data_IF_928240407017
#
_entry.id   IF_928240407017
#
_cell.length_a   1.000
_cell.length_b   1.000
_cell.length_c   1.000
_cell.angle_alpha   90.00
_cell.angle_beta   90.00
_cell.angle_gamma   90.00
#
_symmetry.space_group_name_H-M   'P 1'
#
loop_
_entity.id
_entity.type
_entity.pdbx_description
1 polymer ?
#
# COMPACT_ATOMS: atom_id res chain seq x y z
N UNK A 1 35.88 12.05 17.68
CA UNK A 1 35.74 12.84 16.54
C UNK A 1 34.42 12.44 15.87
N UNK A 2 33.59 13.61 15.70
CA UNK A 2 32.30 13.67 14.73
C UNK A 2 32.49 14.43 13.35
N UNK A 3 32.57 13.48 12.55
CA UNK A 3 32.12 14.36 10.97
C UNK A 3 30.97 15.25 11.01
N UNK A 4 31.02 16.21 10.66
CA UNK A 4 30.12 17.41 10.11
C UNK A 4 30.15 17.49 8.24
N UNK A 5 28.52 17.25 7.80
CA UNK A 5 28.15 17.50 6.48
C UNK A 5 27.54 18.55 6.36
N UNK A 6 27.66 19.19 5.68
CA UNK A 6 26.74 20.78 5.96
C UNK A 6 26.48 20.64 4.29
N UNK A 7 24.73 21.16 3.74
CA UNK A 7 24.92 21.56 2.54
C UNK A 7 24.57 23.19 2.47
N UNK A 8 25.16 23.66 1.74
CA UNK A 8 24.91 25.59 1.79
C UNK A 8 23.26 25.55 1.58
N UNK A 9 22.68 24.98 1.44
CA UNK A 9 21.35 25.55 1.53
C UNK A 9 20.38 24.41 2.19
N UNK A 10 19.66 24.41 2.85
CA UNK A 10 18.47 22.99 3.18
C UNK A 10 17.72 22.54 2.41
N UNK A 11 18.42 21.41 1.97
CA UNK A 11 18.05 20.59 0.76
C UNK A 11 16.80 19.98 1.13
N UNK A 12 16.80 19.51 2.49
CA UNK A 12 15.11 18.67 3.75
C UNK A 12 16.03 17.39 3.89
N UNK A 13 15.56 16.73 4.59
CA UNK A 13 15.74 15.50 5.60
C UNK A 13 15.98 14.63 4.63
N UNK A 14 15.45 14.41 3.56
CA UNK A 14 15.43 13.37 2.62
C UNK A 14 17.14 13.24 1.64
N UNK A 15 17.10 14.48 1.38
CA UNK A 15 18.49 14.95 0.89
C UNK A 15 19.53 14.45 1.85
N UNK A 16 19.59 15.20 3.33
CA UNK A 16 20.72 14.85 4.20
C UNK A 16 20.66 12.97 4.29
N UNK A 17 19.67 12.33 4.03
CA UNK A 17 20.14 11.10 4.41
C UNK A 17 20.45 10.18 3.26
N UNK A 18 20.32 11.02 1.59
CA UNK A 18 20.88 10.76 0.81
C UNK A 18 22.49 10.89 0.73
N UNK A 19 22.63 11.79 1.29
CA UNK A 19 24.34 12.47 1.42
C UNK A 19 24.95 11.76 2.53
N UNK A 20 24.27 11.55 3.37
CA UNK A 20 25.49 10.38 4.37
C UNK A 20 24.89 9.23 4.06
N UNK A 21 23.64 8.58 2.97
CA UNK A 21 24.23 6.89 2.78
C UNK A 21 25.19 6.88 1.62
N UNK A 22 25.60 8.30 0.67
CA UNK A 22 27.02 8.38 0.08
C UNK A 22 28.19 7.75 0.73
N UNK A 23 28.38 9.20 1.69
CA UNK A 23 29.80 9.44 2.34
C UNK A 23 29.90 7.92 3.58
N UNK A 24 28.65 7.07 4.15
CA UNK A 24 28.58 6.39 4.54
C UNK A 24 29.55 4.85 3.50
N UNK A 25 29.00 4.94 2.17
CA UNK A 25 29.30 3.96 1.24
C UNK A 25 30.53 4.19 1.08
N UNK A 26 30.99 5.57 0.52
CA UNK A 26 32.08 5.68 0.22
C UNK A 26 33.65 5.25 1.29
N UNK A 27 33.16 5.39 2.29
CA UNK A 27 34.06 4.66 3.70
C UNK A 27 33.59 3.29 4.08
N UNK A 28 32.98 1.91 3.38
CA UNK A 28 33.14 0.53 3.06
C UNK A 28 31.78 0.64 4.76
N UNK A 29 31.08 1.55 5.02
CA UNK A 29 30.33 0.76 5.73
C UNK A 29 28.61 0.09 5.12
N UNK A 30 28.19 -0.54 5.42
CA UNK A 30 27.26 -1.48 5.06
C UNK A 30 25.67 -0.85 5.28
N UNK A 31 25.49 -0.16 6.20
CA UNK A 31 24.08 0.17 6.91
C UNK A 31 24.50 1.88 7.06
N UNK A 32 23.42 2.33 7.13
CA UNK A 32 23.21 3.95 7.45
C UNK A 32 21.86 3.83 8.77
N UNK A 33 22.48 4.27 10.05
CA UNK A 33 21.69 4.17 11.12
C UNK A 33 21.31 5.99 10.69
N UNK A 34 20.06 6.51 11.22
CA UNK A 34 19.49 7.86 11.56
C UNK A 34 19.02 7.98 12.54
N UNK A 35 18.94 9.38 13.35
CA UNK A 35 18.50 9.48 14.56
C UNK A 35 17.65 10.89 14.17
N UNK A 36 16.94 11.17 14.92
CA UNK A 36 16.23 12.61 14.66
C UNK A 36 16.75 13.72 15.39
N UNK A 37 17.44 15.24 15.18
CA UNK A 37 17.96 15.51 16.48
C UNK A 37 17.17 16.65 17.19
N UNK A 38 16.03 16.24 16.77
CA UNK A 38 15.06 17.09 17.94
C UNK A 38 14.85 16.64 19.57
N UNK A 39 15.80 15.83 20.37
CA UNK A 39 15.68 15.17 21.47
C UNK A 39 14.17 14.19 21.63
N UNK A 40 13.48 13.74 20.95
CA UNK A 40 12.99 12.98 20.97
C UNK A 40 12.75 11.31 21.10
N UNK A 41 14.09 11.23 21.01
CA UNK A 41 14.37 9.36 20.61
C UNK A 41 15.59 9.61 22.01
N UNK A 42 15.79 8.28 22.29
CA UNK A 42 16.54 7.92 23.17
C UNK A 42 17.87 7.23 22.33
N UNK A 43 19.13 7.69 23.28
CA UNK A 43 20.50 6.91 22.70
C UNK A 43 20.26 5.50 22.63
N UNK A 44 20.11 5.08 23.64
CA UNK A 44 20.35 3.25 23.93
C UNK A 44 19.60 2.57 23.21
N UNK A 45 18.57 3.19 22.30
CA UNK A 45 17.51 2.84 21.50
C UNK A 45 18.54 2.21 20.30
N UNK A 46 19.30 3.16 19.97
CA UNK A 46 20.64 2.96 18.72
C UNK A 46 20.77 1.50 18.82
N UNK A 47 21.54 1.03 19.51
CA UNK A 47 21.75 -0.60 19.83
C UNK A 47 21.16 -1.19 19.48
N UNK A 48 19.49 -1.30 19.80
CA UNK A 48 18.73 -1.93 19.43
C UNK A 48 18.35 -2.36 18.05
N UNK A 49 18.40 -1.35 17.69
CA UNK A 49 18.13 -1.15 16.40
C UNK A 49 19.56 -1.91 15.47
N UNK A 50 20.48 -1.77 15.61
CA UNK A 50 21.83 -2.09 15.25
C UNK A 50 21.48 -3.16 15.23
N UNK A 51 21.42 -4.32 16.49
CA UNK A 51 21.52 -5.92 16.34
C UNK A 51 20.37 -6.16 15.93
N UNK A 52 19.07 -6.01 15.50
CA UNK A 52 18.31 -6.52 14.71
C UNK A 52 18.54 -5.98 13.06
N UNK A 53 19.41 -5.03 12.87
CA UNK A 53 19.87 -4.87 11.06
C UNK A 53 21.10 -6.01 11.40
N UNK A 54 21.80 -6.32 12.04
CA UNK A 54 22.91 -7.16 11.86
C UNK A 54 22.72 -8.49 11.73
N UNK A 55 21.06 -9.09 12.42
CA UNK A 55 20.44 -10.34 12.37
C UNK A 55 19.53 -10.33 11.01
N UNK A 56 19.74 -9.02 10.32
CA UNK A 56 18.65 -9.21 9.05
C UNK A 56 19.23 -8.22 8.43
N UNK A 57 20.81 -8.65 7.38
CA UNK A 57 21.43 -7.77 6.78
C UNK A 57 20.66 -6.84 5.95
N UNK A 58 19.96 -7.66 5.53
CA UNK A 58 18.74 -7.17 3.79
C UNK A 58 17.34 -6.29 4.53
N UNK A 59 17.04 -5.91 5.77
CA UNK A 59 16.00 -5.31 6.21
C UNK A 59 16.09 -4.12 6.51
N UNK A 60 15.15 -2.99 6.57
CA UNK A 60 15.19 -1.72 6.56
C UNK A 60 14.57 -2.01 8.59
N UNK A 61 15.28 -1.15 9.18
CA UNK A 61 14.78 -1.56 10.79
C UNK A 61 14.57 -0.25 10.84
N UNK A 62 13.37 -0.06 12.06
CA UNK A 62 12.17 1.04 12.40
C UNK A 62 12.19 1.43 13.66
N UNK A 63 12.14 2.49 14.25
CA UNK A 63 11.80 2.49 15.47
C UNK A 63 10.47 2.29 15.38
N UNK A 64 9.56 1.84 16.47
CA UNK A 64 8.19 1.75 16.41
C UNK A 64 8.10 2.84 17.65
N UNK A 65 7.41 4.01 17.78
CA UNK A 65 7.24 4.90 18.69
C UNK A 65 6.11 3.98 19.15
N UNK A 66 6.04 3.84 20.90
CA UNK A 66 4.97 3.54 21.49
C UNK A 66 4.40 4.80 21.91
N UNK A 67 3.24 4.97 21.50
CA UNK A 67 2.19 5.99 21.62
C UNK A 67 1.30 6.09 22.87
N UNK A 68 1.77 5.03 23.44
CA UNK A 68 0.50 4.61 25.15
C UNK A 68 1.34 5.44 26.24
N UNK A 69 2.01 6.44 25.59
CA UNK A 69 2.57 7.00 26.96
C UNK A 69 1.53 8.52 27.01
N UNK A 70 1.86 8.92 28.20
CA UNK A 70 0.89 10.41 28.53
C UNK A 70 1.63 11.76 27.27
N UNK A 71 0.84 12.63 26.91
CA UNK A 71 1.42 13.24 26.24
C UNK A 71 1.61 13.57 24.54
N UNK A 72 1.00 12.08 24.18
CA UNK A 72 0.73 12.42 23.01
C UNK A 72 0.12 12.83 22.30
N UNK A 73 0.38 13.87 20.84
CA UNK A 73 -0.87 14.94 20.37
C UNK A 73 -1.45 13.40 19.39
N UNK A 74 -2.56 13.87 20.30
CA UNK A 74 -4.07 13.11 18.54
C UNK A 74 -3.66 13.09 17.36
N UNK A 75 -3.13 14.22 16.87
CA UNK A 75 -2.00 14.21 15.48
C UNK A 75 -1.53 12.99 14.73
N UNK A 76 -0.70 13.29 15.95
CA UNK A 76 0.49 12.06 15.45
C UNK A 76 0.25 10.61 15.64
N UNK A 77 -0.68 10.59 16.58
CA UNK A 77 -1.48 9.50 16.28
C UNK A 77 -2.17 9.32 14.93
N UNK A 78 -3.14 9.70 14.65
CA UNK A 78 -3.68 10.18 13.47
C UNK A 78 -3.24 10.44 12.37
N UNK A 79 -1.81 10.85 12.25
CA UNK A 79 -0.77 11.25 10.83
C UNK A 79 -0.09 9.42 10.61
N UNK A 80 0.53 8.64 11.75
CA UNK A 80 1.14 7.10 11.77
C UNK A 80 -0.17 6.35 11.10
N UNK A 81 -1.59 5.83 11.91
CA UNK A 81 -2.24 5.42 11.48
C UNK A 81 -3.26 5.36 10.16
N UNK A 82 -3.13 6.54 9.30
CA UNK A 82 -3.27 7.30 8.06
C UNK A 82 -2.58 6.75 7.32
N UNK A 83 -0.94 6.92 7.27
CA UNK A 83 0.49 6.65 6.95
C UNK A 83 0.95 5.43 6.63
N UNK A 84 0.10 4.22 8.11
CA UNK A 84 0.00 2.87 7.63
C UNK A 84 -1.03 2.29 6.73
N UNK A 85 -2.14 2.91 7.00
CA UNK A 85 -3.05 2.01 6.00
C UNK A 85 -2.65 2.74 4.97
N UNK A 86 -2.25 3.67 3.99
CA UNK A 86 -1.54 4.21 3.02
C UNK A 86 -0.42 2.98 2.42
N UNK A 87 0.13 2.81 3.52
CA UNK A 87 1.23 1.73 3.84
C UNK A 87 0.84 0.75 2.92
N UNK A 88 -0.17 -0.09 3.70
CA UNK A 88 -0.85 -1.42 3.78
C UNK A 88 -1.96 -2.08 2.18
N UNK A 89 -2.70 -0.36 1.75
CA UNK A 89 -2.75 -0.18 0.32
C UNK A 89 -1.42 -0.74 -0.75
N UNK A 90 -0.40 0.14 -0.93
CA UNK A 90 0.20 0.22 -1.51
C UNK A 90 1.15 -0.93 -1.35
N UNK A 91 1.54 -1.53 -0.37
CA UNK A 91 2.50 -2.69 -0.43
C UNK A 91 1.70 -4.38 0.18
N UNK A 92 0.80 -4.03 0.45
CA UNK A 92 0.37 -5.65 1.42
C UNK A 92 0.27 -5.55 2.80
N UNK A 93 1.47 -5.09 2.93
CA UNK A 93 2.42 -5.42 4.36
C UNK A 93 2.03 -4.01 4.79
N UNK A 94 1.51 -4.71 6.78
CA UNK A 94 1.36 -3.56 8.04
C UNK A 94 2.79 -3.27 8.20
N UNK A 95 2.87 -1.57 8.28
CA UNK A 95 4.41 -1.27 9.05
C UNK A 95 3.84 -0.24 9.63
N UNK A 96 3.65 -0.24 11.42
CA UNK A 96 3.71 0.42 12.31
C UNK A 96 3.59 1.81 12.55
N UNK A 97 4.57 2.17 12.19
CA UNK A 97 5.69 3.25 11.96
C UNK A 97 6.23 4.33 10.87
N UNK A 98 5.78 4.07 9.92
CA UNK A 98 6.33 4.77 8.78
C UNK A 98 6.88 6.26 8.65
N UNK A 99 6.53 6.80 9.37
CA UNK A 99 7.09 8.20 9.98
C UNK A 99 8.30 8.38 10.71
N UNK A 100 8.41 7.73 11.75
CA UNK A 100 9.80 7.55 12.81
C UNK A 100 11.36 7.71 11.97
N UNK A 101 11.44 9.04 12.42
CA UNK A 101 13.00 9.17 11.88
C UNK A 101 14.28 8.53 12.27
N UNK A 102 14.06 7.37 13.27
CA UNK A 102 14.85 6.10 14.04
C UNK A 102 15.06 4.72 13.39
N UNK A 103 15.94 4.70 12.41
CA UNK A 103 16.01 4.20 11.25
C UNK A 103 17.42 3.38 11.14
N UNK A 104 17.68 2.23 10.70
CA UNK A 104 18.57 1.90 9.78
C UNK A 104 18.81 0.95 8.65
N UNK A 105 18.92 1.58 7.96
CA UNK A 105 18.85 1.06 6.02
C UNK A 105 20.25 0.23 5.74
N UNK A 106 20.15 -0.63 4.66
CA UNK A 106 20.86 -1.21 4.13
C UNK A 106 21.36 -0.23 2.99
N UNK A 107 22.23 -0.02 2.82
CA UNK A 107 23.15 0.71 2.12
C UNK A 107 22.82 0.65 0.61
N UNK A 108 22.58 -0.71 0.19
CA UNK A 108 22.34 -1.54 -0.81
C UNK A 108 21.15 -0.43 -1.22
N UNK A 109 20.05 -0.52 -1.01
CA UNK A 109 18.77 0.29 -1.26
C UNK A 109 19.21 1.47 -1.78
N UNK A 110 20.31 1.87 -1.72
CA UNK A 110 20.09 3.71 -2.35
C UNK A 110 21.05 3.65 -3.61
N UNK A 111 21.59 2.53 -3.86
CA UNK A 111 22.16 1.63 -5.36
C UNK A 111 20.91 1.52 -6.05
N UNK A 112 19.85 0.39 -5.53
CA UNK A 112 19.43 0.17 -6.34
C UNK A 112 18.07 0.91 -6.94
N UNK A 113 17.65 1.80 -6.03
CA UNK A 113 16.47 2.41 -5.85
C UNK A 113 16.77 3.92 -6.17
N UNK A 114 15.83 4.61 -7.18
CA UNK A 114 15.76 5.87 -6.88
C UNK A 114 14.64 6.27 -6.67
N UNK A 115 15.09 7.52 -5.40
CA UNK A 115 14.45 8.22 -4.81
C UNK A 115 13.96 9.88 -4.98
N UNK A 116 13.08 10.01 -5.39
CA UNK A 116 12.51 11.41 -6.06
C UNK A 116 12.04 12.44 -4.96
N UNK A 117 11.47 12.34 -3.77
CA UNK A 117 11.72 13.11 -2.60
C UNK A 117 12.75 13.08 -2.11
N UNK A 118 13.00 14.43 -1.55
CA UNK A 118 14.26 15.33 -0.55
C UNK A 118 13.60 15.87 0.25
N UNK A 119 12.61 15.85 1.24
CA UNK A 119 12.07 16.32 2.39
C UNK A 119 11.16 14.60 3.29
N UNK A 120 10.49 15.39 3.67
CA UNK A 120 9.98 14.16 4.70
C UNK A 120 9.37 13.19 4.33
N UNK A 121 8.42 13.45 3.08
CA UNK A 121 7.51 12.71 1.69
C UNK A 121 8.72 11.44 1.47
N UNK A 122 10.20 11.42 1.73
CA UNK A 122 11.07 10.38 1.48
C UNK A 122 10.72 9.26 2.50
N UNK A 123 10.58 9.50 4.09
CA UNK A 123 10.93 8.41 5.10
C UNK A 123 9.46 7.49 4.43
N UNK A 124 8.07 7.93 3.57
CA UNK A 124 7.45 7.19 2.65
C UNK A 124 7.81 6.39 1.71
N UNK A 125 8.13 7.33 1.35
CA UNK A 125 8.78 6.54 -0.45
C UNK A 125 10.14 5.49 -0.17
N UNK A 126 10.78 5.93 0.19
CA UNK A 126 11.99 4.51 0.47
C UNK A 126 11.56 3.13 1.22
N UNK A 127 10.62 3.30 2.49
CA UNK A 127 9.67 1.93 2.77
C UNK A 127 8.90 1.37 1.83
N UNK A 128 8.37 2.60 0.91
CA UNK A 128 7.04 1.80 0.32
C UNK A 128 7.96 1.20 -1.38
N UNK A 129 8.86 1.97 -1.62
CA UNK A 129 9.85 1.22 -3.11
C UNK A 129 10.59 0.31 -2.33
N UNK A 130 11.32 0.22 -1.20
CA UNK A 130 11.61 -1.08 -0.67
C UNK A 130 11.42 -2.32 -0.40
N UNK A 131 10.31 -2.35 0.35
CA UNK A 131 8.87 -3.07 -0.04
C UNK A 131 8.78 -3.63 -1.55
N UNK A 132 8.55 -2.99 -2.44
CA UNK A 132 8.58 -3.24 -3.70
C UNK A 132 9.58 -4.37 -4.34
N UNK A 133 10.85 -3.63 -3.99
CA UNK A 133 11.99 -4.02 -4.33
C UNK A 133 12.07 -5.70 -3.30
N UNK A 134 11.96 -5.88 -2.77
CA UNK A 134 11.65 -7.28 -1.95
C UNK A 134 12.66 -7.19 -0.76
N UNK A 135 12.91 -5.81 -0.14
CA UNK A 135 13.71 -6.05 1.20
C UNK A 135 12.68 -5.98 2.19
N UNK A 136 12.74 -6.77 3.26
CA UNK A 136 11.70 -6.70 4.55
C UNK A 136 11.75 -5.46 5.51
N UNK A 137 10.63 -5.45 6.22
CA UNK A 137 10.77 -4.12 7.05
C UNK A 137 10.51 -4.81 8.27
N UNK A 138 11.21 -4.26 9.31
CA UNK A 138 11.67 -4.78 10.69
C UNK A 138 11.20 -3.74 12.16
N UNK A 139 10.31 -3.98 12.77
CA UNK A 139 10.50 -3.31 13.92
C UNK A 139 10.85 -3.25 15.26
N UNK A 140 11.33 -2.36 15.72
CA UNK A 140 11.61 -2.38 17.50
C UNK A 140 11.41 -0.88 18.26
N UNK A 141 10.52 -1.66 19.13
CA UNK A 141 9.68 -0.90 20.26
C UNK A 141 11.15 0.06 20.28
N UNK A 142 10.53 1.43 20.33
CA UNK A 142 11.34 2.66 20.77
C UNK A 142 10.56 3.48 21.79
N UNK A 143 11.36 3.87 22.75
CA UNK A 143 10.91 4.80 23.68
C UNK A 143 10.95 6.39 23.21
N UNK A 144 9.55 7.43 22.95
CA UNK A 144 9.56 8.58 22.70
C UNK A 144 9.74 9.27 24.21
N UNK A 145 9.77 10.53 24.26
CA UNK A 145 9.95 12.03 24.68
C UNK A 145 8.92 13.02 24.41
N UNK A 146 7.87 13.41 24.71
CA UNK A 146 7.13 14.38 23.87
C UNK A 146 7.13 15.41 24.53
N UNK A 147 7.88 16.87 24.65
CA UNK A 147 8.08 17.99 24.95
C UNK A 147 6.71 18.41 25.02
N UNK A 148 6.18 18.94 26.18
CA UNK A 148 5.12 19.85 26.20
C UNK A 148 5.50 21.34 26.38
N UNK A 149 4.24 21.82 25.49
CA UNK A 149 4.37 23.20 24.90
C UNK A 149 4.97 23.54 23.73
N UNK A 150 5.69 24.91 24.07
CA UNK A 150 6.68 25.53 23.28
C UNK A 150 7.66 25.10 23.28
N UNK A 151 8.25 24.24 23.31
CA UNK A 151 9.96 23.65 23.41
C UNK A 151 9.91 23.07 21.99
N UNK A 152 8.93 22.21 21.57
CA UNK A 152 8.69 21.81 20.57
C UNK A 152 9.01 22.33 19.16
N UNK A 153 10.26 22.36 18.61
CA UNK A 153 10.96 22.67 17.57
C UNK A 153 10.43 21.99 16.31
N UNK A 154 9.39 22.21 15.32
CA UNK A 154 8.73 21.45 14.40
C UNK A 154 9.11 22.26 12.99
N UNK A 155 10.08 21.89 12.12
CA UNK A 155 10.53 22.32 10.97
C UNK A 155 9.49 21.81 10.11
N UNK A 156 8.68 20.88 10.29
CA UNK A 156 7.00 20.43 9.39
C UNK A 156 6.68 21.47 9.04
N UNK A 157 6.42 21.78 8.27
CA UNK A 157 5.26 22.80 7.37
C UNK A 157 3.66 22.14 7.14
N UNK A 158 2.99 22.29 8.00
CA UNK A 158 1.73 21.44 7.65
C UNK A 158 0.81 21.58 6.56
N UNK A 159 0.63 22.46 5.94
CA UNK A 159 0.41 22.75 4.69
C UNK A 159 0.79 22.12 3.40
N UNK A 160 2.35 22.33 3.10
CA UNK A 160 3.64 22.54 1.67
C UNK A 160 3.66 21.01 2.10
N UNK A 161 4.30 20.65 3.45
CA UNK A 161 4.42 19.05 3.37
C UNK A 161 3.36 17.78 3.34
N UNK A 162 2.03 18.24 4.07
CA UNK A 162 1.33 17.63 3.58
C UNK A 162 0.67 17.17 2.42
N UNK A 163 0.66 18.67 1.53
CA UNK A 163 0.33 18.66 0.18
C UNK A 163 1.37 16.99 -0.41
N UNK A 164 2.95 17.67 -0.15
CA UNK A 164 3.72 16.66 -1.02
C UNK A 164 3.38 15.36 -0.51
N UNK A 165 2.91 15.33 0.96
CA UNK A 165 2.27 13.48 1.21
C UNK A 165 1.66 13.41 0.44
N UNK A 166 0.33 13.74 -0.09
CA UNK A 166 -0.62 13.42 -0.77
C UNK A 166 -0.21 13.57 -2.10
N UNK A 167 0.27 13.95 -2.57
CA UNK A 167 0.72 13.59 -4.01
C UNK A 167 2.01 12.48 -4.16
N UNK A 168 2.32 12.18 -3.15
CA UNK A 168 3.16 11.22 -2.93
C UNK A 168 2.57 10.06 -3.19
N UNK A 169 1.93 9.96 -1.97
CA UNK A 169 0.58 8.61 -1.64
C UNK A 169 0.38 8.45 -3.08
N UNK A 170 -0.40 9.42 -3.92
CA UNK A 170 -1.54 9.73 -4.61
C UNK A 170 -0.69 8.50 -5.69
N UNK A 171 0.70 8.90 -6.28
CA UNK A 171 1.67 8.05 -7.29
C UNK A 171 2.31 7.20 -6.71
N UNK A 172 2.38 7.00 -5.68
CA UNK A 172 2.81 5.30 -5.19
C UNK A 172 1.34 4.44 -5.01
N UNK A 173 -0.02 4.50 -4.78
CA UNK A 173 -1.20 4.08 -4.88
C UNK A 173 -1.54 3.65 -6.65
N UNK A 174 -0.98 4.46 -7.30
CA UNK A 174 -1.64 4.70 -8.67
C UNK A 174 -0.83 3.41 -8.99
N UNK A 175 0.76 3.63 -9.15
CA UNK A 175 1.95 2.69 -9.21
C UNK A 175 1.42 0.89 -9.02
N UNK A 176 0.92 1.04 -7.56
CA UNK A 176 0.76 -0.07 -6.87
C UNK A 176 -0.85 -0.96 -7.17
N UNK A 177 -1.66 0.30 -7.88
CA UNK A 177 -2.95 -0.39 -8.46
C UNK A 177 -2.56 -0.88 -9.73
N UNK A 178 -1.22 -0.26 -10.71
CA UNK A 178 -1.62 -1.04 -11.88
C UNK A 178 -0.62 -2.15 -12.11
N UNK A 179 -1.23 -3.13 -12.85
CA UNK A 179 -0.87 -4.46 -12.94
C UNK A 179 0.57 -4.84 -13.66
N UNK A 180 1.32 -3.99 -13.28
CA UNK A 180 3.36 -4.41 -13.75
C UNK A 180 3.81 -4.39 -12.76
N UNK A 181 4.74 -5.60 -12.64
CA UNK A 181 5.61 -5.92 -11.95
C UNK A 181 6.22 -4.67 -11.48
N UNK A 182 6.56 -4.90 -10.21
CA UNK A 182 8.13 -3.68 -9.32
C UNK A 182 9.23 -4.91 -9.62
N UNK A 183 10.13 -4.01 -10.25
CA UNK A 183 11.45 -4.19 -9.83
C UNK A 183 12.03 -4.97 -8.68
N UNK A 184 12.29 -6.50 -8.57
CA UNK A 184 12.75 -6.80 -7.49
C UNK A 184 14.34 -6.73 -7.74
N UNK A 185 14.83 -6.35 -6.05
CA UNK A 185 16.05 -7.08 -6.33
C UNK A 185 16.37 -8.05 -5.31
N UNK A 186 15.61 -8.43 -4.31
CA UNK A 186 15.47 -10.10 -3.92
C UNK A 186 14.65 -10.69 -4.59
N UNK A 187 15.06 -11.60 -5.24
CA UNK A 187 14.10 -12.74 -5.92
C UNK A 187 13.69 -13.71 -5.37
N UNK A 188 12.84 -13.84 -4.37
CA UNK A 188 12.12 -15.43 -3.99
C UNK A 188 12.04 -15.79 -5.29
N UNK A 189 12.27 -16.99 -5.57
CA UNK A 189 12.74 -18.19 -6.67
C UNK A 189 10.54 -18.79 -7.10
N UNK A 190 9.85 -18.01 -5.91
CA UNK A 190 8.10 -18.48 -6.51
C UNK A 190 7.62 -17.04 -6.88
N UNK A 191 8.04 -16.60 -7.19
CA UNK A 191 7.53 -14.81 -8.04
C UNK A 191 7.37 -14.73 -9.27
N UNK A 192 7.83 -15.89 -9.83
CA UNK A 192 8.32 -15.96 -11.40
C UNK A 192 6.96 -16.56 -12.67
N UNK A 193 6.22 -15.85 -12.57
CA UNK A 193 5.00 -16.44 -13.78
C UNK A 193 5.02 -14.49 -14.30
N UNK A 194 5.02 -13.98 -15.72
CA UNK A 194 4.49 -13.30 -16.50
C UNK A 194 4.49 -13.74 -17.43
N UNK A 195 2.75 -14.14 -17.50
CA UNK A 195 1.72 -14.41 -18.52
C UNK A 195 0.54 -13.82 -18.92
N UNK A 196 0.56 -12.84 -20.27
CA UNK A 196 -0.62 -12.34 -20.02
C UNK A 196 -1.77 -13.28 -20.42
N UNK A 197 -1.66 -15.12 -20.65
CA UNK A 197 -3.24 -15.61 -20.55
C UNK A 197 -3.74 -15.84 -18.88
N UNK A 198 -4.99 -15.77 -18.61
CA UNK A 198 -5.15 -15.70 -17.45
C UNK A 198 -5.36 -16.81 -16.83
N UNK A 199 -5.65 -17.92 -17.74
CA UNK A 199 -5.82 -19.27 -17.52
C UNK A 199 -4.21 -20.03 -16.93
N UNK A 200 -3.32 -19.95 -17.70
CA UNK A 200 -1.71 -20.19 -17.09
C UNK A 200 -1.81 -19.46 -15.72
N UNK A 201 -2.16 -17.84 -15.95
CA UNK A 201 -1.49 -17.59 -14.71
C UNK A 201 -2.20 -17.95 -13.50
N UNK A 202 -3.79 -18.54 -13.25
CA UNK A 202 -4.68 -18.82 -12.53
C UNK A 202 -4.20 -20.25 -11.82
N UNK A 203 -3.16 -20.88 -13.49
CA UNK A 203 -3.08 -22.37 -13.29
C UNK A 203 -1.82 -22.35 -12.71
N UNK A 204 -0.52 -21.38 -12.62
CA UNK A 204 0.68 -21.18 -11.92
C UNK A 204 1.01 -20.81 -10.54
N UNK A 205 -1.24 -19.55 -10.57
CA UNK A 205 -0.54 -19.22 -9.06
C UNK A 205 -1.25 -20.59 -8.18
N UNK A 206 -2.31 -21.48 -8.69
CA UNK A 206 -2.68 -22.99 -7.79
C UNK A 206 -1.71 -23.33 -7.46
N UNK A 207 -0.58 -23.78 -7.98
CA UNK A 207 0.54 -24.69 -8.06
C UNK A 207 1.54 -23.94 -7.24
N UNK A 208 1.08 -22.79 -7.06
CA UNK A 208 2.72 -22.35 -5.73
C UNK A 208 1.32 -22.73 -4.29
N UNK A 209 2.60 -22.69 -3.66
CA UNK A 209 2.10 -23.21 -1.88
C UNK A 209 1.52 -21.84 -1.61
N UNK A 210 0.61 -21.14 -1.70
CA UNK A 210 -0.59 -20.37 -1.25
C UNK A 210 -1.48 -20.82 -0.27
N UNK A 211 -1.22 -19.76 0.98
CA UNK A 211 -2.85 -20.62 1.51
C UNK A 211 -3.94 -20.78 1.00
N UNK A 212 -4.62 -21.71 0.64
CA UNK A 212 -5.95 -22.14 0.09
C UNK A 212 -6.76 -21.07 0.72
N UNK A 213 -7.01 -20.62 1.80
CA UNK A 213 -7.49 -19.15 2.49
C UNK A 213 -7.71 -17.98 1.59
N UNK A 214 -6.44 -17.70 1.26
CA UNK A 214 -5.93 -16.88 0.58
C UNK A 214 -6.35 -16.96 -1.01
N UNK A 215 -6.51 -17.48 -1.41
CA UNK A 215 -6.94 -17.79 -2.72
C UNK A 215 -8.28 -18.40 -2.68
N UNK A 216 -9.17 -18.51 -1.93
CA UNK A 216 -10.77 -18.19 -1.76
C UNK A 216 -11.25 -16.66 -1.95
N UNK A 217 -10.49 -16.06 -0.53
CA UNK A 217 -10.85 -15.07 -0.33
C UNK A 217 -10.87 -14.25 -1.70
N UNK A 218 -9.68 -13.92 -2.35
CA UNK A 218 -9.33 -13.57 -3.58
C UNK A 218 -10.05 -13.94 -4.81
N UNK A 219 -10.95 -15.01 -4.55
CA UNK A 219 -12.02 -15.19 -5.68
C UNK A 219 -13.30 -15.08 -5.28
N UNK A 220 -13.88 -14.57 -3.93
CA UNK A 220 -14.65 -14.34 -2.86
C UNK A 220 -14.88 -12.55 -3.28
N UNK A 221 -14.03 -12.23 -3.28
CA UNK A 221 -13.49 -10.33 -3.47
C UNK A 221 -13.67 -10.32 -5.25
N UNK A 222 -13.34 -10.97 -5.67
CA UNK A 222 -13.22 -10.65 -7.18
C UNK A 222 -14.86 -11.07 -7.75
N UNK A 223 -15.40 -12.05 -7.20
CA UNK A 223 -16.61 -12.17 -7.77
C UNK A 223 -17.62 -11.85 -7.23
N UNK A 224 -17.55 -11.08 -5.96
CA UNK A 224 -18.51 -10.29 -5.35
C UNK A 224 -17.92 -8.90 -6.12
N UNK A 225 -17.14 -8.02 -5.98
CA UNK A 225 -17.61 -6.89 -6.30
C UNK A 225 -17.07 -6.71 -8.16
N UNK A 226 -17.03 -7.99 -8.92
CA UNK A 226 -17.03 -7.95 -10.42
C UNK A 226 -18.67 -8.36 -10.30
N UNK A 227 -19.80 -8.80 -9.91
CA UNK A 227 -20.85 -9.01 -10.10
C UNK A 227 -21.63 -7.90 -10.18
N UNK A 228 -21.10 -6.48 -9.29
CA UNK A 228 -22.02 -5.31 -8.80
C UNK A 228 -21.76 -4.03 -9.92
N UNK A 229 -22.56 -3.58 -10.55
CA UNK A 229 -23.05 -2.98 -11.11
C UNK A 229 -22.55 -1.29 -11.06
N UNK A 230 -21.37 -1.19 -10.92
CA UNK A 230 -20.50 -0.26 -10.68
C UNK A 230 -19.78 0.11 -11.58
N UNK A 231 -20.19 1.12 -12.37
CA UNK A 231 -19.82 1.11 -13.54
C UNK A 231 -18.41 2.38 -13.27
N UNK A 232 -16.97 2.07 -13.87
CA UNK A 232 -15.99 2.96 -13.34
C UNK A 232 -15.73 2.47 -11.94
N UNK A 233 -15.96 2.66 -11.32
CA UNK A 233 -15.20 2.28 -9.69
C UNK A 233 -15.16 1.17 -9.06
N UNK A 234 -15.90 0.12 -9.85
CA UNK A 234 -15.58 -1.39 -9.39
C UNK A 234 -14.17 -1.74 -9.36
N UNK A 235 -13.73 -1.36 -10.34
CA UNK A 235 -11.98 -1.74 -10.45
C UNK A 235 -11.36 -0.82 -9.52
N UNK A 236 -11.62 0.31 -9.59
CA UNK A 236 -10.65 1.05 -8.18
C UNK A 236 -10.91 0.59 -7.20
N UNK A 237 -12.20 -0.03 -6.93
CA UNK A 237 -12.39 -0.93 -5.43
C UNK A 237 -11.63 -2.26 -5.34
N UNK A 238 -11.70 -3.07 -6.50
CA UNK A 238 -11.21 -4.39 -6.86
C UNK A 238 -9.46 -4.32 -6.60
N UNK A 239 -9.16 -3.61 -7.40
CA UNK A 239 -7.48 -3.27 -7.22
C UNK A 239 -6.93 -2.28 -5.18
N UNK A 240 -8.34 -1.86 -5.04
CA UNK A 240 -8.05 -1.26 -3.59
C UNK A 240 -7.63 -2.02 -2.88
N UNK A 241 -8.80 -3.28 -2.58
CA UNK A 241 -8.81 -3.93 -2.00
C UNK A 241 -7.69 -5.77 -2.19
N UNK A 242 -7.25 -5.54 -3.01
CA UNK A 242 -6.62 -6.24 -3.74
C UNK A 242 -5.21 -6.00 -3.00
N UNK A 243 -4.97 -4.81 -2.88
CA UNK A 243 -3.46 -4.04 -1.78
C UNK A 243 -3.75 -4.45 -0.49
N UNK A 244 -4.73 -3.79 -0.05
CA UNK A 244 -5.08 -3.76 1.47
C UNK A 244 -5.43 -5.08 2.37
N UNK A 245 -6.15 -6.15 1.40
CA UNK A 245 -6.23 -7.17 2.43
C UNK A 245 -4.86 -8.03 1.90
N UNK A 246 -4.09 -8.13 1.10
CA UNK A 246 -2.99 -8.82 0.17
C UNK A 246 -3.49 -9.84 -0.45
N UNK A 247 -4.47 -9.93 -1.35
CA UNK A 247 -5.28 -10.72 -2.35
C UNK A 247 -4.37 -11.30 -3.35
N UNK A 248 -4.46 -12.22 -4.01
CA UNK A 248 -3.74 -12.75 -5.11
C UNK A 248 -4.15 -12.17 -6.13
N UNK A 249 -3.47 -11.30 -7.04
CA UNK A 249 -3.99 -10.52 -8.21
C UNK A 249 -4.01 -10.71 -9.09
N UNK A 250 -3.78 -12.05 -9.15
CA UNK A 250 -4.01 -12.91 -10.92
C UNK A 250 -4.96 -13.48 -10.73
N UNK A 251 -5.30 -14.16 -9.58
CA UNK A 251 -6.96 -14.28 -9.30
C UNK A 251 -7.87 -13.84 -9.19
N UNK A 252 -7.99 -12.16 -7.97
CA UNK A 252 -8.78 -11.14 -8.48
C UNK A 252 -8.90 -10.75 -10.28
N UNK A 253 -7.55 -10.62 -11.00
CA UNK A 253 -8.17 -9.89 -11.91
C UNK A 253 -8.78 -11.24 -12.88
N UNK A 254 -8.21 -12.36 -13.21
CA UNK A 254 -8.44 -13.43 -13.95
C UNK A 254 -9.88 -13.38 -13.94
N UNK A 255 -10.69 -14.00 -12.57
CA UNK A 255 -12.17 -13.80 -11.96
C UNK A 255 -13.11 -12.78 -12.39
N UNK A 256 -12.42 -11.17 -11.84
CA UNK A 256 -13.30 -10.34 -12.15
C UNK A 256 -13.81 -9.82 -14.06
N UNK A 257 -12.65 -10.78 -14.56
CA UNK A 257 -13.09 -10.86 -16.22
C UNK A 257 -14.10 -12.15 -16.27
N UNK A 258 -14.13 -13.09 -15.74
CA UNK A 258 -14.80 -14.06 -16.03
C UNK A 258 -16.53 -14.10 -15.12
N UNK A 259 -16.38 -13.13 -14.16
CA UNK A 259 -17.61 -12.51 -13.46
C UNK A 259 -18.62 -12.18 -14.06
N UNK A 260 -18.26 -10.93 -15.73
CA UNK A 260 -18.63 -10.87 -16.01
C UNK A 260 -19.17 -10.96 -17.51
N UNK A 261 -19.57 -12.50 -17.73
CA UNK A 261 -20.27 -12.70 -19.01
C UNK A 261 -21.44 -12.08 -18.84
N UNK A 262 -21.96 -12.07 -19.82
CA UNK A 262 -23.52 -11.32 -20.19
C UNK A 262 -24.90 -11.75 -19.42
N UNK A 263 -24.91 -12.83 -18.90
CA UNK A 263 -25.61 -13.66 -18.01
C UNK A 263 -25.53 -12.59 -16.80
N UNK A 264 -24.53 -12.85 -16.13
CA UNK A 264 -24.54 -12.23 -14.48
C UNK A 264 -25.54 -10.42 -14.89
N UNK A 265 -24.75 -9.68 -15.70
CA UNK A 265 -25.89 -8.25 -15.89
C UNK A 265 -27.32 -8.66 -15.98
N UNK A 266 -27.90 -9.40 -16.87
CA UNK A 266 -29.01 -9.91 -17.15
C UNK A 266 -29.68 -10.53 -16.40
N UNK A 267 -29.53 -11.38 -15.43
CA UNK A 267 -30.21 -12.42 -13.83
C UNK A 267 -29.72 -11.00 -13.51
N UNK A 268 -29.23 -10.25 -12.78
CA UNK A 268 -29.38 -8.79 -12.15
C UNK A 268 -30.27 -8.02 -12.40
N UNK A 269 -30.39 -7.50 -13.81
CA UNK A 269 -31.41 -6.97 -14.34
C UNK A 269 -32.66 -7.38 -14.29
N UNK A 270 -32.90 -9.01 -14.42
CA UNK A 270 -34.00 -9.41 -14.21
C UNK A 270 -34.32 -9.76 -12.18
N UNK A 271 -33.53 -9.49 -11.82
CA UNK A 271 -33.99 -9.71 -10.06
C UNK A 271 -34.34 -8.59 -10.15
N UNK A 272 -33.53 -7.59 -10.52
CA UNK A 272 -34.04 -5.98 -9.92
C UNK A 272 -35.26 -5.57 -10.58
N UNK A 273 -35.66 -5.97 -12.18
CA UNK A 273 -36.47 -5.70 -12.47
C UNK A 273 -38.18 -6.39 -11.50
N UNK A 274 -37.68 -7.77 -11.01
CA UNK A 274 -38.97 -8.06 -10.07
C UNK A 274 -38.95 -7.53 -8.71
N UNK A 275 -37.59 -6.99 -8.36
CA UNK A 275 -38.01 -6.49 -6.77
C UNK A 275 -38.58 -5.17 -7.03
N UNK A 276 -38.87 -4.46 -8.08
CA UNK A 276 -39.25 -2.91 -8.21
C UNK A 276 -40.69 -3.15 -9.22
N UNK A 277 -41.10 -4.38 -9.58
CA UNK A 277 -42.40 -4.52 -10.33
C UNK A 277 -43.34 -5.86 -10.13
N UNK A 278 -42.81 -6.62 -9.40
CA UNK A 278 -43.10 -7.85 -8.78
C UNK A 278 -43.76 -8.83 -9.62
N UNK A 279 -42.84 -8.87 -11.06
CA UNK A 279 -42.83 -9.60 -11.84
C UNK A 279 -41.45 -9.68 -12.98
N UNK A 280 -41.44 -10.81 -13.26
CA UNK A 280 -40.22 -11.05 -14.43
C UNK A 280 -40.27 -10.26 -15.97
N UNK A 281 -39.46 -10.08 -16.26
CA UNK A 281 -39.07 -8.96 -17.71
C UNK A 281 -39.19 -9.95 -18.69
N UNK A 282 -40.66 -9.76 -19.25
CA UNK A 282 -40.72 -11.29 -20.12
C UNK A 282 -40.87 -10.79 -21.88
N UNK A 283 -40.47 -9.02 -21.98
CA UNK A 283 -40.43 -8.49 -23.29
C UNK A 283 -39.02 -8.14 -23.75
N UNK A 284 -38.18 -8.66 -24.50
CA UNK A 284 -36.92 -8.12 -25.09
C UNK A 284 -37.21 -7.66 -26.59
N UNK A 285 -37.48 -6.15 -26.39
CA UNK A 285 -37.72 -5.44 -27.88
C UNK A 285 -36.75 -4.60 -27.38
N UNK A 286 -36.79 -3.66 -28.63
CA UNK A 286 -35.83 -2.78 -28.82
C UNK A 286 -35.89 -1.25 -28.07
N UNK A 287 -37.37 -1.44 -27.98
CA UNK A 287 -37.61 -0.02 -26.54
C UNK A 287 -37.34 -0.62 -25.46
N UNK A 288 -37.78 -1.94 -24.59
CA UNK A 288 -37.37 -2.22 -23.67
C UNK A 288 -35.34 -1.72 -23.40
N UNK A 289 -34.77 -2.37 -24.66
CA UNK A 289 -33.44 -2.57 -24.29
C UNK A 289 -33.03 -1.29 -24.43
N UNK A 290 -33.72 0.04 -25.10
CA UNK A 290 -32.89 0.91 -25.38
C UNK A 290 -33.33 2.27 -25.10
N UNK A 291 -34.79 2.18 -25.22
CA UNK A 291 -35.55 3.96 -24.91
C UNK A 291 -35.44 3.81 -23.12
N UNK A 292 -36.07 2.12 -22.61
CA UNK A 292 -35.70 2.03 -21.21
C UNK A 292 -34.33 2.04 -20.48
N UNK A 293 -33.60 2.45 -21.21
CA UNK A 293 -31.55 1.83 -20.80
C UNK A 293 -31.42 2.53 -19.47
N UNK A 294 -32.29 3.87 -18.78
CA UNK A 294 -31.70 4.36 -17.57
C UNK A 294 -32.52 3.53 -16.47
N UNK A 295 -33.75 2.49 -16.88
CA UNK A 295 -34.74 2.17 -15.87
C UNK A 295 -33.80 0.83 -15.65
N UNK A 296 -33.18 0.56 -16.51
CA UNK A 296 -32.16 -0.83 -17.12
C UNK A 296 -31.26 -0.57 -15.76
N UNK A 297 -30.82 0.48 -15.70
CA UNK A 297 -29.24 0.57 -15.16
C UNK A 297 -29.85 0.58 -13.21
N UNK A 298 -30.77 0.93 -13.27
CA UNK A 298 -31.59 1.08 -11.41
C UNK A 298 -31.70 -0.66 -11.13
N UNK A 299 -32.13 -0.92 -12.15
CA UNK A 299 -32.78 -2.30 -12.02
C UNK A 299 -31.28 -3.50 -12.04
N UNK A 300 -30.44 -3.00 -12.90
CA UNK A 300 -28.91 -3.88 -12.76
C UNK A 300 -28.55 -3.74 -11.08
N UNK A 301 -28.26 -2.21 -10.98
CA UNK A 301 -28.11 -1.81 -9.44
C UNK A 301 -28.33 -2.69 -8.46
N UNK A 302 -29.74 -2.82 -8.58
CA UNK A 302 -30.89 -3.22 -7.02
C UNK A 302 -30.44 -4.58 -7.34
N UNK A 303 -30.58 -5.51 -8.64
CA UNK A 303 -30.45 -6.75 -8.45
C UNK A 303 -28.98 -7.16 -8.18
N UNK A 304 -28.35 -6.31 -8.71
CA UNK A 304 -26.60 -7.00 -8.09
C UNK A 304 -26.72 -6.93 -6.96
N UNK A 305 -27.12 -6.21 -6.25
CA UNK A 305 -26.93 -6.03 -4.40
C UNK A 305 -27.13 -7.42 -4.17
N UNK A 306 -28.43 -8.08 -4.94
CA UNK A 306 -28.60 -9.64 -4.16
C UNK A 306 -28.07 -10.71 -4.83
N UNK A 307 -27.79 -10.33 -6.07
CA UNK A 307 -27.08 -11.14 -7.18
C UNK A 307 -25.41 -11.52 -6.63
N UNK A 308 -24.75 -10.19 -6.47
CA UNK A 308 -23.25 -10.40 -6.04
C UNK A 308 -22.97 -11.33 -4.54
N UNK A 309 -23.53 -11.35 -3.69
CA UNK A 309 -23.48 -12.34 -2.87
C UNK A 309 -23.57 -13.75 -2.94
N UNK A 310 -24.58 -14.02 -3.61
CA UNK A 310 -24.78 -15.27 -4.07
C UNK A 310 -24.22 -16.39 -4.82
N UNK A 311 -23.21 -15.14 -5.55
CA UNK A 311 -22.51 -15.74 -6.68
C UNK A 311 -20.55 -15.78 -6.07
N UNK A 312 -20.90 -14.84 -5.00
CA UNK A 312 -19.45 -14.91 -4.27
C UNK A 312 -19.57 -16.12 -3.05
#
# INVERSE_FOLDING_TARGET
NVKCITHEKNQGKGQAILTAAKYAKENGFTHLLTIDADNQHYAEDLFKLSEIAEQNDKSIVIGYRNFNTENVPGSSKFGREFSGFWARVQTGKKVGDIQSGLRVYPLIIFDYLKFHDKRYSFEVEVIIKSIWAGFDVKEADVKVKYHKGQERVSHFKLFKDNLRLSILNTKLTIRAMIPYPHKKYIVNKDNQVVSLNPFKVVKAELKKNKSPYNLAVSAVWAVFWGSLALPGIRTMILLFGMGYFNLNRAICLSLDKLAMPPFIPAIAIEVGFFIRHGKWLTEFNLTTLGYQAPQRIWEWILGSLVVAPVFA
#
